data_IF_227803918435
#
_entry.id   IF_227803918435
#
_cell.length_a   1.000
_cell.length_b   1.000
_cell.length_c   1.000
_cell.angle_alpha   90.00
_cell.angle_beta   90.00
_cell.angle_gamma   90.00
#
_symmetry.space_group_name_H-M   'P 1'
#
loop_
_entity.id
_entity.type
_entity.pdbx_description
1 polymer ?
#
# COMPACT_ATOMS: atom_id res chain seq x y z
N UNK A 1 -85.63 19.77 22.68
CA UNK A 1 -84.52 19.45 22.47
C UNK A 1 -83.36 20.43 21.04
N UNK A 2 -82.84 20.92 20.73
CA UNK A 2 -82.05 21.30 19.90
C UNK A 2 -81.24 20.38 18.90
N UNK A 3 -81.89 19.91 17.89
CA UNK A 3 -80.65 19.21 17.19
C UNK A 3 -80.20 19.87 16.34
N UNK A 4 -78.79 20.00 15.65
CA UNK A 4 -77.93 20.95 15.12
C UNK A 4 -77.99 20.68 13.99
N UNK A 5 -78.09 21.52 12.99
CA UNK A 5 -78.09 21.03 11.32
C UNK A 5 -76.15 20.13 10.96
N UNK A 6 -76.95 19.34 10.10
CA UNK A 6 -75.34 18.49 9.51
C UNK A 6 -74.55 19.54 8.50
N UNK A 7 -73.10 19.79 9.00
CA UNK A 7 -72.54 20.75 8.33
C UNK A 7 -72.82 19.64 6.95
N UNK A 8 -72.97 20.71 5.87
CA UNK A 8 -72.90 19.96 4.49
C UNK A 8 -71.30 19.96 4.32
N UNK A 9 -70.81 18.62 3.71
CA UNK A 9 -69.27 18.72 3.45
C UNK A 9 -69.17 18.94 2.03
N UNK A 10 -68.51 20.28 2.32
CA UNK A 10 -68.56 21.49 0.68
C UNK A 10 -67.52 20.42 0.07
N UNK A 11 -67.81 20.06 -1.04
CA UNK A 11 -67.54 19.00 -2.30
C UNK A 11 -66.25 20.53 -3.01
N UNK A 12 -65.20 20.47 -2.56
CA UNK A 12 -64.32 21.09 -3.77
C UNK A 12 -64.40 20.79 -5.11
N UNK A 13 -65.44 20.73 -6.01
CA UNK A 13 -66.41 21.42 -7.37
C UNK A 13 -65.17 22.43 -7.64
N UNK A 14 -63.53 21.77 -7.80
CA UNK A 14 -62.72 22.74 -8.55
C UNK A 14 -62.96 22.50 -10.19
N UNK A 15 -63.55 23.77 -10.73
CA UNK A 15 -63.94 23.28 -12.61
C UNK A 15 -62.48 22.67 -13.05
N UNK A 16 -62.54 21.56 -13.74
CA UNK A 16 -61.77 20.60 -13.97
C UNK A 16 -61.44 21.32 -15.68
N UNK A 17 -61.98 21.81 -16.03
CA UNK A 17 -61.99 22.65 -17.33
C UNK A 17 -61.05 23.98 -17.00
N UNK A 18 -60.55 24.70 -15.96
CA UNK A 18 -59.80 25.52 -15.62
C UNK A 18 -57.94 24.81 -15.67
N UNK A 19 -57.88 23.38 -14.58
CA UNK A 19 -56.77 22.94 -14.71
C UNK A 19 -56.52 22.13 -16.16
N UNK A 20 -56.73 22.35 -17.21
CA UNK A 20 -56.32 22.02 -18.55
C UNK A 20 -54.50 21.90 -18.73
N UNK A 21 -54.53 21.53 -19.83
CA UNK A 21 -53.30 21.22 -20.69
C UNK A 21 -53.04 21.85 -21.87
N UNK A 22 -52.22 23.33 -21.88
CA UNK A 22 -52.04 23.73 -23.53
C UNK A 22 -52.12 23.34 -24.50
N UNK A 23 -51.39 21.81 -24.33
CA UNK A 23 -50.92 21.12 -25.09
C UNK A 23 -51.00 19.13 -24.50
N UNK A 24 -51.97 18.52 -24.66
CA UNK A 24 -52.11 17.29 -24.92
C UNK A 24 -51.13 16.72 -24.96
N UNK A 25 -50.44 16.53 -26.28
CA UNK A 25 -48.96 15.83 -27.20
C UNK A 25 -47.88 16.05 -26.26
N UNK A 26 -47.93 17.67 -26.09
CA UNK A 26 -46.50 17.61 -25.40
C UNK A 26 -46.81 17.70 -23.50
N UNK A 27 -47.75 17.64 -23.15
CA UNK A 27 -47.76 17.34 -21.75
C UNK A 27 -47.94 15.71 -21.60
N UNK A 28 -48.80 15.00 -22.91
CA UNK A 28 -48.17 13.43 -22.85
C UNK A 28 -46.39 12.98 -23.07
N UNK A 29 -46.06 14.21 -23.78
CA UNK A 29 -43.83 13.66 -23.94
C UNK A 29 -43.30 14.20 -22.66
N UNK A 30 -43.85 14.95 -22.11
CA UNK A 30 -43.32 15.72 -20.57
C UNK A 30 -43.41 14.57 -19.48
N UNK A 31 -44.47 14.15 -19.61
CA UNK A 31 -45.31 12.68 -18.73
C UNK A 31 -44.01 11.31 -19.23
N UNK A 32 -43.87 11.70 -20.44
CA UNK A 32 -43.46 10.20 -20.50
C UNK A 32 -42.08 10.09 -20.11
N UNK A 33 -41.30 11.22 -20.38
CA UNK A 33 -39.98 11.51 -20.00
C UNK A 33 -39.88 11.31 -18.63
N UNK A 34 -40.55 12.11 -17.85
CA UNK A 34 -40.40 11.97 -16.28
C UNK A 34 -40.75 10.58 -15.98
N UNK A 35 -41.63 9.67 -16.55
CA UNK A 35 -41.64 8.32 -16.20
C UNK A 35 -40.84 7.38 -16.30
N UNK A 36 -39.82 7.56 -17.34
CA UNK A 36 -38.70 6.96 -17.88
C UNK A 36 -37.90 7.26 -16.94
N UNK A 37 -37.28 8.53 -16.50
CA UNK A 37 -36.59 9.41 -16.11
C UNK A 37 -37.25 8.34 -14.48
N UNK A 38 -37.95 8.44 -13.92
CA UNK A 38 -38.15 8.18 -12.40
C UNK A 38 -37.92 6.36 -12.69
N UNK A 39 -38.37 5.42 -13.96
CA UNK A 39 -38.33 4.11 -13.97
C UNK A 39 -36.29 3.71 -13.66
N UNK A 40 -35.79 4.78 -14.43
CA UNK A 40 -34.64 4.63 -14.78
C UNK A 40 -33.73 5.19 -13.21
N UNK A 41 -34.53 5.42 -12.13
CA UNK A 41 -34.27 5.56 -11.12
C UNK A 41 -34.28 4.72 -10.03
N UNK A 42 -35.33 4.17 -10.06
CA UNK A 42 -35.66 3.14 -9.52
C UNK A 42 -34.46 1.95 -9.33
N UNK A 43 -33.84 1.30 -8.53
CA UNK A 43 -32.62 0.44 -8.25
C UNK A 43 -33.50 0.00 -6.92
N UNK A 44 -33.07 -1.88 -7.04
CA UNK A 44 -33.10 -2.41 -5.66
C UNK A 44 -32.66 -1.81 -4.53
N UNK A 45 -33.31 -2.00 -3.64
CA UNK A 45 -32.94 -1.02 -2.02
C UNK A 45 -32.05 -2.81 -1.61
N UNK A 46 -30.46 -1.89 -1.34
CA UNK A 46 -29.53 -2.69 -0.80
C UNK A 46 -29.31 -2.34 0.53
N UNK A 47 -29.42 -3.07 1.09
CA UNK A 47 -28.73 -2.64 2.50
C UNK A 47 -27.15 -2.44 2.71
N UNK A 48 -27.01 -1.19 3.19
CA UNK A 48 -25.28 -0.74 3.39
C UNK A 48 -25.25 -1.57 4.80
N UNK A 49 -23.91 -1.84 5.07
CA UNK A 49 -23.55 -2.11 6.33
C UNK A 49 -22.32 -1.48 6.86
N UNK A 50 -21.80 -0.35 6.09
CA UNK A 50 -20.57 0.26 6.62
C UNK A 50 -21.29 1.23 7.68
N UNK A 51 -19.90 0.49 9.56
CA UNK A 51 -20.23 0.89 10.39
C UNK A 51 -18.93 2.22 10.54
N UNK A 52 -18.93 3.15 11.30
CA UNK A 52 -18.28 4.12 11.73
C UNK A 52 -17.33 4.67 10.27
N UNK A 53 -15.72 4.77 10.71
CA UNK A 53 -15.04 5.01 9.25
C UNK A 53 -14.77 4.25 8.19
N UNK A 54 -15.23 4.74 7.27
CA UNK A 54 -15.25 3.76 5.66
C UNK A 54 -13.88 3.57 5.89
N UNK A 55 -13.09 2.36 5.14
CA UNK A 55 -12.18 1.75 5.19
C UNK A 55 -11.49 2.49 3.65
N UNK A 56 -10.30 2.50 3.02
CA UNK A 56 -9.82 2.56 2.08
C UNK A 56 -10.02 1.95 1.25
N UNK A 57 -10.97 2.73 -0.03
CA UNK A 57 -11.66 1.86 -1.32
C UNK A 57 -10.35 1.51 -1.81
N UNK A 58 -10.89 0.61 -2.84
CA UNK A 58 -9.31 -0.62 -3.83
C UNK A 58 -9.47 0.45 -5.08
N UNK A 59 -8.25 0.35 -5.40
CA UNK A 59 -7.98 0.82 -6.82
C UNK A 59 -7.24 -0.20 -7.14
N UNK A 60 -7.79 -1.28 -7.79
CA UNK A 60 -6.77 -1.98 -8.96
C UNK A 60 -5.79 -1.66 -10.07
N UNK A 61 -5.12 -1.33 -10.22
CA UNK A 61 -4.34 -1.22 -11.51
C UNK A 61 -4.10 -2.11 -11.99
N UNK A 62 -4.38 -2.56 -13.69
CA UNK A 62 -4.76 -3.37 -14.13
C UNK A 62 -3.26 -3.35 -15.39
N UNK A 63 -2.10 -3.35 -15.80
CA UNK A 63 -0.99 -3.07 -16.48
C UNK A 63 -0.55 -4.46 -17.25
N UNK A 64 -0.14 -4.36 -18.83
CA UNK A 64 -0.20 -4.78 -19.34
C UNK A 64 2.16 -5.25 -19.05
N UNK A 65 2.28 -6.92 -19.07
CA UNK A 65 3.39 -6.89 -18.40
C UNK A 65 5.09 -6.03 -19.26
N UNK A 66 4.77 -5.60 -20.34
CA UNK A 66 5.91 -4.79 -20.66
C UNK A 66 6.61 -3.03 -20.06
N UNK A 67 5.36 -3.02 -18.78
CA UNK A 67 5.25 -1.38 -18.83
C UNK A 67 5.41 -1.51 -16.64
N UNK A 68 5.77 -2.02 -16.28
CA UNK A 68 6.10 -2.41 -14.77
C UNK A 68 6.88 -1.35 -14.35
N UNK A 69 6.47 -0.59 -13.58
CA UNK A 69 7.14 0.40 -12.52
C UNK A 69 7.93 -0.88 -11.38
N UNK A 70 9.18 -0.36 -11.41
CA UNK A 70 10.04 -1.80 -10.53
C UNK A 70 10.30 -1.58 -8.64
N UNK A 71 9.73 -0.16 -8.57
CA UNK A 71 9.74 0.61 -7.73
C UNK A 71 8.71 -0.19 -6.23
N UNK A 72 7.41 -0.16 -6.82
CA UNK A 72 6.28 -0.04 -6.12
C UNK A 72 6.10 -1.63 -5.96
N UNK A 73 5.28 -2.34 -4.69
CA UNK A 73 5.19 -3.35 -4.37
C UNK A 73 4.39 -3.66 -3.22
N UNK A 74 3.08 -4.45 -3.65
CA UNK A 74 2.48 -4.69 -2.30
C UNK A 74 1.13 -3.34 -2.44
N UNK A 75 0.10 -3.19 -1.77
CA UNK A 75 -0.93 -2.19 -1.67
C UNK A 75 -0.30 -0.96 -1.09
N UNK A 76 -0.57 0.17 -1.85
CA UNK A 76 -0.11 1.49 -1.22
C UNK A 76 -1.45 2.17 -1.11
N UNK A 77 -1.73 2.93 0.37
CA UNK A 77 -3.05 3.36 1.25
C UNK A 77 -2.66 4.75 0.56
N UNK A 78 -3.59 5.64 0.06
CA UNK A 78 -3.56 7.28 0.28
C UNK A 78 -4.97 7.84 0.87
N UNK A 79 -4.19 9.21 1.15
CA UNK A 79 -5.27 10.19 1.86
C UNK A 79 -5.71 10.97 0.90
N UNK A 80 -6.67 11.05 -0.03
CA UNK A 80 -6.79 11.33 -1.26
C UNK A 80 -8.18 12.66 -1.20
N UNK A 81 -8.59 12.48 0.06
CA UNK A 81 -9.30 13.68 0.46
C UNK A 81 -10.27 13.48 1.92
N UNK A 82 -10.62 14.22 2.76
CA UNK A 82 -11.12 14.26 4.57
C UNK A 82 -11.96 13.18 5.14
N UNK A 83 -13.07 12.84 3.55
CA UNK A 83 -13.54 11.02 4.24
C UNK A 83 -13.35 10.17 2.86
N UNK A 84 -12.10 10.47 2.47
CA UNK A 84 -11.82 9.53 1.61
C UNK A 84 -9.95 9.14 1.44
N UNK A 85 -10.01 7.73 1.85
CA UNK A 85 -8.66 7.08 1.59
C UNK A 85 -8.75 6.05 0.03
N UNK A 86 -7.63 5.95 -0.61
CA UNK A 86 -7.63 5.03 -1.58
C UNK A 86 -6.89 4.15 -1.51
N UNK A 87 -6.80 2.79 -1.50
CA UNK A 87 -5.36 1.74 -1.82
C UNK A 87 -5.63 1.20 -3.03
N UNK A 88 -4.02 1.76 -3.58
CA UNK A 88 -3.79 1.41 -4.94
C UNK A 88 -3.03 -0.05 -4.81
N UNK A 89 -3.23 -1.28 -5.36
CA UNK A 89 -2.74 -2.45 -5.22
C UNK A 89 -2.69 -2.63 -6.96
N UNK A 90 -1.12 -3.05 -7.38
CA UNK A 90 -1.45 -3.44 -8.89
C UNK A 90 -1.20 -5.14 -8.87
N UNK A 91 -2.12 -5.15 -9.98
CA UNK A 91 -2.24 -6.61 -10.39
C UNK A 91 -1.51 -7.58 -10.98
N UNK A 92 -1.23 -9.02 -10.45
CA UNK A 92 0.39 -9.45 -11.06
C UNK A 92 -0.58 -10.50 -12.17
N UNK A 93 0.40 -10.43 -13.22
CA UNK A 93 -0.46 -11.51 -14.34
C UNK A 93 -0.84 -12.96 -14.17
N UNK A 94 -0.87 -13.51 -12.86
CA UNK A 94 -1.20 -14.53 -12.84
C UNK A 94 -2.76 -14.53 -12.58
N UNK A 95 -3.65 -15.36 -13.26
CA UNK A 95 -4.67 -15.28 -13.46
C UNK A 95 -5.50 -15.71 -11.93
N UNK A 96 -4.88 -16.53 -11.39
CA UNK A 96 -5.16 -16.54 -9.91
C UNK A 96 -5.04 -15.02 -8.87
N UNK A 97 -4.38 -14.18 -9.13
CA UNK A 97 -4.25 -12.95 -8.79
C UNK A 97 -5.16 -11.86 -9.48
N UNK A 98 -5.32 -11.98 -10.79
CA UNK A 98 -6.22 -11.42 -11.67
C UNK A 98 -8.07 -11.97 -10.61
N UNK A 99 -8.37 -13.12 -10.73
CA UNK A 99 -9.83 -13.54 -10.03
C UNK A 99 -9.78 -12.88 -8.84
N UNK A 100 -8.28 -12.79 -8.40
CA UNK A 100 -8.57 -11.98 -6.02
C UNK A 100 -8.87 -10.41 -6.44
N UNK A 101 -7.95 -10.02 -7.43
CA UNK A 101 -7.95 -8.27 -7.67
C UNK A 101 -9.34 -8.44 -8.36
N UNK A 102 -10.06 -8.98 -8.86
CA UNK A 102 -11.22 -8.84 -9.92
C UNK A 102 -12.59 -8.70 -8.94
N UNK A 103 -12.57 -9.62 -7.59
CA UNK A 103 -13.27 -9.65 -6.47
C UNK A 103 -13.24 -8.48 -5.96
N UNK A 104 -11.98 -7.90 -4.96
CA UNK A 104 -11.93 -6.94 -4.08
C UNK A 104 -11.69 -5.47 -4.88
N UNK A 105 -12.13 -5.45 -6.13
CA UNK A 105 -12.13 -3.97 -6.77
C UNK A 105 -13.03 -3.24 -5.79
N UNK A 106 -13.39 -1.67 -5.70
CA UNK A 106 -13.80 -0.89 -6.00
C UNK A 106 -14.10 0.02 -7.65
N UNK A 107 -13.06 -0.22 -7.25
CA UNK A 107 -12.15 0.50 -8.89
C UNK A 107 -11.44 -0.29 -9.97
N UNK A 108 -11.29 -0.52 -11.02
CA UNK A 108 -10.50 -0.93 -11.89
C UNK A 108 -10.16 0.08 -12.79
N UNK A 109 -8.69 0.49 -12.85
CA UNK A 109 -7.82 1.16 -13.85
C UNK A 109 -7.33 0.05 -14.74
N UNK A 110 -7.77 0.09 -16.20
CA UNK A 110 -7.22 -0.99 -17.41
C UNK A 110 -6.24 0.05 -17.80
N UNK A 111 -4.93 -0.09 -17.88
CA UNK A 111 -4.17 0.47 -19.26
C UNK A 111 -3.74 -0.41 -20.21
N UNK A 112 -4.09 0.45 -20.90
CA UNK A 112 -4.22 -0.17 -22.24
C UNK A 112 -3.37 0.35 -23.71
N UNK A 113 -2.33 0.26 -23.97
CA UNK A 113 -1.09 0.47 -25.11
C UNK A 113 -1.82 1.05 -26.20
N UNK A 114 -2.05 2.22 -26.10
CA UNK A 114 -2.26 2.82 -27.63
C UNK A 114 -1.56 2.49 -29.36
N UNK A 115 -0.34 1.75 -28.63
CA UNK A 115 0.54 1.47 -30.04
C UNK A 115 -0.05 -0.09 -29.88
N UNK A 116 -0.12 -1.09 -29.21
CA UNK A 116 -0.10 -2.49 -29.54
C UNK A 116 -1.76 -2.63 -29.37
N UNK A 117 -2.35 -1.89 -28.70
CA UNK A 117 -3.89 -1.90 -28.91
C UNK A 117 -3.97 -3.02 -27.45
N UNK A 118 -5.24 -3.37 -27.58
CA UNK A 118 -5.73 -4.40 -26.45
C UNK A 118 -4.60 -5.82 -26.38
N UNK A 119 -4.32 -5.85 -25.21
CA UNK A 119 -3.65 -7.20 -25.17
C UNK A 119 -4.82 -8.22 -24.50
N UNK A 120 -4.77 -9.67 -24.90
CA UNK A 120 -5.47 -10.56 -24.27
C UNK A 120 -5.80 -10.68 -22.58
N UNK A 121 -4.43 -10.39 -21.90
CA UNK A 121 -4.57 -10.44 -20.73
C UNK A 121 -5.85 -9.40 -19.75
N UNK A 122 -5.87 -8.23 -20.83
CA UNK A 122 -6.69 -6.94 -20.39
C UNK A 122 -8.02 -7.34 -20.64
N UNK A 123 -8.51 -8.58 -21.70
CA UNK A 123 -9.72 -8.72 -22.03
C UNK A 123 -10.25 -10.00 -20.95
N UNK A 124 -9.07 -10.24 -20.37
CA UNK A 124 -9.09 -11.92 -19.56
C UNK A 124 -9.49 -11.10 -18.25
N UNK A 125 -8.72 -10.15 -17.35
CA UNK A 125 -9.08 -9.33 -16.29
C UNK A 125 -10.38 -8.41 -16.68
N UNK A 126 -10.99 -7.80 -17.80
CA UNK A 126 -12.41 -7.38 -17.88
C UNK A 126 -13.76 -8.63 -18.01
N UNK A 127 -12.81 -9.89 -18.50
CA UNK A 127 -14.40 -11.21 -18.51
C UNK A 127 -14.33 -11.64 -16.84
N UNK A 128 -13.31 -12.07 -16.25
CA UNK A 128 -13.36 -12.02 -14.72
C UNK A 128 -13.73 -11.33 -14.10
N UNK A 129 -13.83 -10.22 -13.83
CA UNK A 129 -14.76 -8.76 -13.97
C UNK A 129 -16.48 -8.88 -13.74
N UNK A 130 -17.06 -8.81 -15.27
CA UNK A 130 -18.05 -9.09 -15.50
C UNK A 130 -18.51 -10.59 -14.92
N UNK A 131 -17.50 -11.87 -14.51
CA UNK A 131 -17.84 -12.82 -13.86
C UNK A 131 -18.67 -13.19 -12.45
N UNK A 132 -17.37 -11.61 -11.72
CA UNK A 132 -17.69 -12.04 -10.22
C UNK A 132 -18.49 -10.69 -10.12
N UNK A 133 -19.51 -10.34 -10.94
CA UNK A 133 -20.07 -8.74 -10.96
C UNK A 133 -18.94 -7.54 -11.08
N UNK A 134 -19.40 -7.05 -11.97
CA UNK A 134 -18.29 -5.74 -12.60
C UNK A 134 -18.83 -4.55 -12.05
N UNK A 135 -17.52 -4.39 -11.05
CA UNK A 135 -17.09 -3.31 -10.04
C UNK A 135 -16.73 -2.04 -11.23
N UNK A 136 -16.73 -1.00 -10.95
CA UNK A 136 -16.54 0.12 -11.90
C UNK A 136 -15.09 0.48 -12.11
N UNK A 137 -14.95 0.45 -13.51
CA UNK A 137 -13.96 0.12 -14.76
C UNK A 137 -13.49 1.66 -15.32
N UNK A 138 -12.23 1.64 -15.90
CA UNK A 138 -11.81 2.67 -16.57
C UNK A 138 -11.21 2.48 -17.23
N UNK A 139 -10.88 2.46 -18.73
CA UNK A 139 -9.98 2.80 -19.45
C UNK A 139 -8.67 3.74 -19.76
N UNK A 140 -7.19 3.75 -19.15
CA UNK A 140 -6.02 4.59 -19.41
C UNK A 140 -5.82 4.50 -20.56
N UNK A 141 -5.34 5.15 -21.48
CA UNK A 141 -4.83 4.69 -22.57
C UNK A 141 -3.25 5.32 -22.43
N UNK A 142 -2.28 4.38 -22.29
CA UNK A 142 -0.96 4.49 -22.39
C UNK A 142 0.24 5.19 -23.80
N UNK A 143 0.95 5.65 -23.89
CA UNK A 143 2.21 5.16 -25.39
C UNK A 143 1.25 6.01 -26.71
N UNK A 144 0.39 7.14 -26.44
CA UNK A 144 -0.17 7.95 -27.09
C UNK A 144 1.02 9.11 -27.70
N UNK A 145 2.28 8.62 -28.51
CA UNK A 145 3.13 8.90 -28.27
C UNK A 145 3.50 10.82 -28.90
N UNK A 146 2.24 10.97 -29.90
CA UNK A 146 2.08 12.25 -30.41
C UNK A 146 1.58 13.32 -29.53
N UNK A 147 1.05 12.76 -28.27
CA UNK A 147 0.58 13.96 -26.59
C UNK A 147 1.69 13.13 -25.68
N UNK A 148 2.51 13.86 -24.96
CA UNK A 148 3.02 14.07 -24.52
C UNK A 148 2.34 13.80 -22.64
N UNK A 149 2.23 12.85 -21.70
CA UNK A 149 1.32 13.12 -20.49
C UNK A 149 1.50 13.75 -20.20
N UNK A 150 0.49 14.84 -20.06
CA UNK A 150 0.53 16.11 -19.28
C UNK A 150 0.35 15.60 -17.31
N UNK A 151 1.13 16.86 -16.68
CA UNK A 151 0.30 16.34 -15.07
C UNK A 151 -0.96 16.84 -15.09
N UNK A 152 -1.50 17.38 -16.13
CA UNK A 152 -2.89 17.98 -15.82
C UNK A 152 -3.48 16.63 -16.08
N UNK A 153 -3.53 16.40 -17.34
CA UNK A 153 -4.21 14.49 -17.34
C UNK A 153 -4.25 13.69 -16.17
N UNK A 154 -2.87 13.72 -15.32
CA UNK A 154 -3.07 12.87 -14.29
C UNK A 154 -3.76 13.65 -13.20
N UNK A 155 -4.00 15.15 -13.21
CA UNK A 155 -4.61 16.10 -12.23
C UNK A 155 -6.18 16.11 -12.28
N UNK A 156 -6.39 15.46 -13.39
CA UNK A 156 -8.22 14.94 -14.52
C UNK A 156 -8.63 13.80 -13.62
N UNK A 157 -8.12 13.10 -13.94
CA UNK A 157 -7.75 11.61 -13.47
C UNK A 157 -7.74 11.12 -11.69
N UNK A 158 -6.97 12.19 -11.36
CA UNK A 158 -6.98 11.99 -10.04
C UNK A 158 -8.07 12.62 -9.73
N UNK A 159 -8.60 13.50 -9.80
CA UNK A 159 -9.60 14.71 -9.73
C UNK A 159 -10.99 13.94 -9.79
N UNK A 160 -10.72 12.81 -11.11
CA UNK A 160 -11.97 12.04 -11.37
C UNK A 160 -11.91 11.08 -10.25
N UNK A 161 -11.57 10.21 -9.92
CA UNK A 161 -11.30 9.16 -8.80
C UNK A 161 -11.58 9.48 -7.62
N UNK A 162 -10.81 10.98 -7.12
CA UNK A 162 -11.60 10.82 -6.34
C UNK A 162 -12.68 12.01 -5.72
N UNK A 163 -13.81 12.31 -6.60
CA UNK A 163 -15.16 12.75 -6.69
C UNK A 163 -16.45 10.98 -6.75
N UNK A 164 -15.75 10.32 -7.79
CA UNK A 164 -16.46 8.86 -8.44
C UNK A 164 -16.78 8.45 -6.89
N UNK A 165 -18.46 8.11 -6.70
CA UNK A 165 -18.81 7.31 -5.87
C UNK A 165 -18.49 5.71 -6.35
N UNK A 166 -18.37 4.52 -5.52
CA UNK A 166 -18.16 3.26 -5.92
C UNK A 166 -19.02 2.51 -5.78
N UNK A 167 -20.06 1.35 -6.14
CA UNK A 167 -20.85 0.79 -5.79
C UNK A 167 -20.57 -0.63 -5.08
N UNK A 168 -21.27 -0.94 -3.91
CA UNK A 168 -20.41 -2.19 -2.86
C UNK A 168 -21.06 -3.56 -4.17
N UNK A 169 -20.55 -4.29 -4.22
CA UNK A 169 -21.08 -5.31 -4.39
C UNK A 169 -21.33 -6.38 -3.51
N UNK A 170 -22.76 -7.02 -3.87
CA UNK A 170 -23.32 -7.71 -2.94
C UNK A 170 -22.68 -8.81 -2.17
N UNK A 171 -21.67 -9.51 -2.83
CA UNK A 171 -20.15 -10.12 -2.23
C UNK A 171 -19.92 -9.23 -1.05
N UNK A 172 -19.19 -8.39 -1.48
CA UNK A 172 -18.64 -7.63 -0.37
C UNK A 172 -18.91 -6.92 0.77
N UNK A 173 -20.57 -6.86 0.70
CA UNK A 173 -21.60 -6.35 1.53
C UNK A 173 -21.93 -7.76 2.45
N UNK A 174 -21.75 -8.79 2.36
CA UNK A 174 -22.21 -9.68 2.78
C UNK A 174 -21.17 -10.57 3.63
N UNK A 175 -20.20 -10.28 3.34
CA UNK A 175 -18.74 -10.96 3.41
C UNK A 175 -18.05 -10.21 4.51
N UNK A 176 -17.44 -10.47 5.48
CA UNK A 176 -16.13 -9.79 5.94
C UNK A 176 -14.84 -10.18 5.22
N UNK A 177 -14.29 -9.26 4.62
CA UNK A 177 -12.56 -9.83 3.92
C UNK A 177 -11.63 -8.32 4.70
N UNK A 178 -9.91 -8.69 3.91
CA UNK A 178 -8.85 -8.20 4.95
C UNK A 178 -8.23 -8.25 3.18
N UNK A 179 -7.90 -7.07 2.80
CA UNK A 179 -6.25 -7.13 1.79
C UNK A 179 -5.40 -6.89 2.85
N UNK A 180 -4.34 -7.40 2.38
CA UNK A 180 -3.05 -7.48 3.64
C UNK A 180 -2.11 -6.58 3.10
N UNK A 181 -1.95 -5.41 4.24
CA UNK A 181 -0.70 -4.54 3.60
C UNK A 181 0.60 -4.67 4.36
N UNK A 182 0.60 -5.80 5.54
CA UNK A 182 2.10 -6.04 5.92
C UNK A 182 1.86 -7.49 6.61
N UNK A 183 2.41 -8.13 6.28
CA UNK A 183 2.58 -9.81 7.00
C UNK A 183 4.08 -9.69 8.04
N UNK A 184 4.48 -10.21 8.93
CA UNK A 184 5.10 -10.19 9.71
C UNK A 184 5.04 -11.53 10.14
N UNK A 185 6.33 -12.22 10.49
CA UNK A 185 7.09 -13.53 10.88
C UNK A 185 7.17 -13.46 12.65
N UNK A 186 6.79 -14.17 12.96
CA UNK A 186 6.52 -14.12 14.48
C UNK A 186 7.16 -15.30 15.25
N UNK A 187 7.36 -15.97 14.49
CA UNK A 187 8.24 -17.39 14.79
C UNK A 187 9.86 -17.37 15.23
N UNK A 188 9.80 -17.89 16.59
CA UNK A 188 11.43 -17.33 17.10
C UNK A 188 12.53 -18.17 16.30
N UNK A 189 13.63 -17.07 16.16
CA UNK A 189 14.46 -17.53 15.33
C UNK A 189 15.13 -18.70 15.21
N UNK A 190 15.33 -19.54 16.80
CA UNK A 190 15.52 -20.93 17.15
C UNK A 190 14.81 -21.65 16.53
N UNK A 191 13.64 -22.08 16.95
CA UNK A 191 12.97 -22.95 16.22
C UNK A 191 13.23 -22.98 14.39
N UNK A 192 13.13 -21.61 13.68
CA UNK A 192 13.62 -21.96 12.01
C UNK A 192 14.73 -22.07 12.16
N UNK A 193 15.66 -22.05 12.91
CA UNK A 193 17.64 -22.49 12.81
C UNK A 193 17.25 -24.14 13.19
N UNK A 194 16.17 -24.66 13.71
CA UNK A 194 16.38 -26.27 14.32
C UNK A 194 15.58 -26.87 13.25
N UNK A 195 14.35 -26.27 12.20
CA UNK A 195 13.76 -26.84 11.60
C UNK A 195 12.98 -25.65 10.67
N UNK A 196 13.73 -25.48 9.30
CA UNK A 196 13.28 -25.00 8.35
C UNK A 196 11.86 -25.10 8.00
N UNK A 197 11.56 -26.14 7.95
CA UNK A 197 9.98 -26.52 7.61
C UNK A 197 8.88 -26.70 8.59
N UNK A 198 9.36 -26.17 9.51
CA UNK A 198 8.55 -26.35 11.27
C UNK A 198 7.14 -24.79 10.77
N UNK A 199 6.06 -24.97 11.49
CA UNK A 199 4.82 -24.35 11.27
C UNK A 199 5.47 -23.06 11.69
N UNK A 200 4.59 -22.18 11.33
CA UNK A 200 5.26 -20.66 11.07
C UNK A 200 4.17 -19.81 11.67
N UNK A 201 4.29 -19.03 12.47
CA UNK A 201 3.53 -17.94 13.16
C UNK A 201 3.12 -16.80 12.18
N UNK A 202 2.49 -16.54 11.59
CA UNK A 202 1.93 -15.24 10.57
C UNK A 202 1.61 -14.28 11.79
N UNK A 203 1.74 -12.70 11.77
CA UNK A 203 0.89 -12.10 11.91
C UNK A 203 0.34 -11.28 10.55
N UNK A 204 -0.37 -10.81 10.52
CA UNK A 204 -1.25 -10.26 9.46
C UNK A 204 -2.13 -8.73 9.73
N UNK A 205 -1.57 -7.70 8.75
CA UNK A 205 -2.05 -6.59 9.52
C UNK A 205 -2.48 -6.28 7.89
N UNK A 206 -3.79 -4.91 7.98
CA UNK A 206 -4.59 -4.68 7.23
C UNK A 206 -5.82 -4.36 7.47
N UNK A 207 -6.82 -3.15 6.53
CA UNK A 207 -8.00 -3.21 6.49
C UNK A 207 -8.97 -3.66 6.56
N UNK A 208 -10.23 -4.31 7.45
CA UNK A 208 -11.07 -4.68 7.63
C UNK A 208 -11.91 -4.02 7.14
N UNK A 209 -12.71 -4.92 5.93
CA UNK A 209 -13.53 -4.89 5.06
C UNK A 209 -15.33 -5.50 4.55
N UNK A 210 -16.17 -4.67 4.25
CA UNK A 210 -17.32 -5.65 4.05
C UNK A 210 -18.24 -5.44 5.86
N UNK A 211 -18.27 -7.12 6.23
CA UNK A 211 -19.44 -6.79 7.32
C UNK A 211 -17.81 -6.96 8.34
N UNK A 212 -18.19 -6.57 9.64
CA UNK A 212 -17.74 -6.89 10.65
C UNK A 212 -17.24 -8.56 10.79
N UNK A 213 -16.31 -8.81 11.51
CA UNK A 213 -15.65 -9.91 12.26
C UNK A 213 -16.40 -10.38 13.39
N UNK A 214 -16.74 -11.50 13.70
CA UNK A 214 -17.36 -11.77 14.93
C UNK A 214 -16.25 -12.77 15.70
N UNK A 215 -16.49 -12.04 17.03
CA UNK A 215 -15.59 -12.61 18.24
C UNK A 215 -15.64 -14.01 17.74
N UNK A 216 -14.64 -14.89 18.14
CA UNK A 216 -14.74 -16.27 18.24
C UNK A 216 -14.53 -16.96 17.06
N UNK A 217 -14.69 -16.50 15.83
CA UNK A 217 -14.71 -16.98 14.66
C UNK A 217 -13.56 -18.07 14.49
N UNK A 218 -13.55 -19.49 14.68
CA UNK A 218 -12.30 -20.26 14.40
C UNK A 218 -11.44 -20.51 13.61
N UNK A 219 -11.96 -20.01 11.94
CA UNK A 219 -11.51 -20.59 10.56
C UNK A 219 -11.66 -19.05 9.89
N UNK A 220 -10.48 -18.63 8.74
CA UNK A 220 -10.88 -17.72 7.77
C UNK A 220 -9.57 -18.17 6.79
N UNK A 221 -9.79 -18.75 5.26
CA UNK A 221 -9.04 -18.58 4.38
C UNK A 221 -7.65 -17.64 4.62
N UNK A 222 -6.43 -18.25 4.44
CA UNK A 222 -5.54 -17.21 2.88
C UNK A 222 -5.99 -17.63 1.97
N UNK A 223 -6.43 -17.12 0.64
CA UNK A 223 -6.22 -17.19 -0.83
C UNK A 223 -5.74 -16.34 -1.29
N UNK A 224 -4.11 -16.05 -1.63
CA UNK A 224 -3.32 -15.43 -1.93
C UNK A 224 -3.45 -14.31 -1.09
N UNK A 225 -3.51 -12.89 -1.27
CA UNK A 225 -3.10 -11.36 -0.99
C UNK A 225 -4.76 -11.44 -0.46
N UNK A 226 -5.49 -12.47 0.07
CA UNK A 226 -7.10 -12.36 0.32
C UNK A 226 -7.30 -13.08 1.69
N UNK A 227 -7.97 -12.63 2.49
CA UNK A 227 -8.73 -13.93 3.49
C UNK A 227 -10.09 -14.21 3.60
N UNK A 228 -10.46 -15.46 3.18
CA UNK A 228 -11.70 -16.19 2.92
C UNK A 228 -12.03 -17.49 2.80
N UNK A 229 -12.27 -18.11 4.42
CA UNK A 229 -12.80 -19.56 4.93
C UNK A 229 -12.76 -20.10 3.62
N UNK A 230 -11.70 -21.50 3.87
CA UNK A 230 -11.22 -22.68 4.76
C UNK A 230 -10.64 -22.29 6.05
N UNK A 231 -9.80 -22.59 6.50
CA UNK A 231 -9.23 -23.12 7.88
C UNK A 231 -7.88 -23.09 8.52
N UNK A 232 -7.52 -22.03 8.55
CA UNK A 232 -6.23 -21.47 9.72
C UNK A 232 -6.76 -21.10 11.19
N UNK A 233 -6.25 -21.54 12.23
CA UNK A 233 -6.57 -21.21 13.32
C UNK A 233 -6.80 -19.79 13.59
N UNK A 234 -7.14 -19.16 13.67
CA UNK A 234 -7.54 -17.90 14.00
C UNK A 234 -6.86 -17.89 15.58
N UNK A 235 -5.82 -16.47 16.17
CA UNK A 235 -6.21 -15.93 16.70
C UNK A 235 -6.17 -14.78 17.34
N UNK A 236 -7.68 -14.02 18.22
CA UNK A 236 -8.05 -13.13 17.57
C UNK A 236 -7.38 -11.71 17.48
N UNK A 237 -7.68 -10.87 16.28
CA UNK A 237 -7.13 -9.79 16.46
C UNK A 237 -6.68 -8.55 17.46
N UNK A 238 -6.09 -7.84 18.21
CA UNK A 238 -6.18 -6.84 18.49
C UNK A 238 -6.14 -5.55 17.55
N UNK A 239 -6.98 -4.60 18.04
CA UNK A 239 -7.60 -3.19 16.90
C UNK A 239 -6.32 -2.72 17.01
N UNK A 240 -5.72 -2.02 16.40
CA UNK A 240 -4.40 -1.04 15.87
C UNK A 240 -5.09 0.21 15.10
N UNK A 241 -4.27 1.28 15.89
CA UNK A 241 -4.70 2.57 15.13
C UNK A 241 -4.42 2.88 13.52
N UNK A 242 -5.28 3.68 13.26
CA UNK A 242 -4.73 3.47 11.97
C UNK A 242 -3.68 4.40 11.54
N UNK A 243 -2.51 3.89 10.29
CA UNK A 243 -1.27 4.96 10.01
C UNK A 243 -1.71 5.80 9.06
N UNK A 244 -3.10 6.32 8.36
CA UNK A 244 -2.94 6.99 8.08
C UNK A 244 -4.54 7.77 7.79
N UNK A 245 -4.61 8.41 9.30
CA UNK A 245 -6.03 8.96 9.87
C UNK A 245 -6.49 9.67 9.01
N UNK A 246 -8.21 9.91 8.46
CA UNK A 246 -8.56 10.60 8.03
C UNK A 246 -8.53 12.26 8.62
N UNK A 247 -8.20 13.59 7.97
CA UNK A 247 -8.25 14.67 8.67
C UNK A 247 -9.87 14.96 9.15
N UNK A 248 -10.04 15.34 10.18
CA UNK A 248 -11.12 16.25 10.89
C UNK A 248 -11.86 16.88 9.66
N UNK A 249 -13.13 16.50 9.26
CA UNK A 249 -14.09 17.36 8.26
C UNK A 249 -14.31 18.88 8.67
N UNK A 250 -14.02 19.32 10.21
CA UNK A 250 -14.12 20.08 10.19
C UNK A 250 -12.92 21.83 9.80
N UNK A 251 -12.18 21.33 9.33
CA UNK A 251 -11.17 22.30 8.79
C UNK A 251 -11.34 22.52 6.97
N UNK A 252 -11.11 23.68 6.48
CA UNK A 252 -11.42 24.43 5.44
C UNK A 252 -11.10 24.00 4.30
N UNK A 253 -11.96 24.15 2.75
CA UNK A 253 -12.45 23.19 1.95
C UNK A 253 -10.52 22.92 1.27
N UNK A 254 -10.31 21.42 0.57
CA UNK A 254 -8.80 21.38 0.95
C UNK A 254 -8.40 20.60 1.30
N UNK A 255 -7.60 19.69 0.79
CA UNK A 255 -6.64 18.87 1.83
C UNK A 255 -5.20 19.39 1.39
N UNK A 256 -4.34 19.83 3.28
CA UNK A 256 -3.14 20.36 3.47
C UNK A 256 -2.34 19.18 3.34
N UNK A 257 -0.90 19.69 2.74
CA UNK A 257 -0.04 18.79 2.24
C UNK A 257 0.86 18.35 3.13
N UNK A 258 0.72 18.49 4.50
CA UNK A 258 0.57 17.85 5.85
C UNK A 258 -0.21 16.76 6.22
N UNK A 259 -1.42 17.03 5.82
CA UNK A 259 -2.35 15.69 5.53
C UNK A 259 -2.75 14.84 4.53
N UNK A 260 -2.08 14.66 3.33
CA UNK A 260 -1.28 13.86 2.64
C UNK A 260 -0.80 12.55 2.46
N UNK A 261 -0.57 12.15 3.64
CA UNK A 261 -0.24 10.98 3.83
C UNK A 261 -0.62 9.59 2.84
N UNK A 262 0.36 8.89 2.66
CA UNK A 262 0.79 7.42 2.44
C UNK A 262 1.41 6.46 3.50
N UNK A 263 0.93 5.02 2.45
CA UNK A 263 1.23 4.25 3.80
C UNK A 263 1.51 2.93 2.87
N UNK A 264 2.55 2.57 2.74
CA UNK A 264 3.34 1.37 1.56
C UNK A 264 3.86 0.72 2.49
N UNK A 265 3.65 -0.32 3.62
CA UNK A 265 4.98 -0.84 4.33
C UNK A 265 5.93 -2.21 3.28
N UNK A 266 5.41 -2.54 2.63
CA UNK A 266 6.18 -3.45 1.21
C UNK A 266 6.73 -2.53 0.25
N UNK A 267 6.80 -1.32 0.22
CA UNK A 267 7.55 -0.59 -1.38
C UNK A 267 8.44 0.34 -0.47
N UNK A 268 9.70 0.28 -1.36
CA UNK A 268 10.17 1.49 -0.95
C UNK A 268 9.72 2.89 -0.78
N UNK A 269 9.71 3.67 0.39
CA UNK A 269 9.20 4.63 0.39
C UNK A 269 10.50 5.89 1.29
N UNK A 270 10.47 6.31 0.36
CA UNK A 270 12.47 7.15 -0.25
C UNK A 270 13.36 5.99 -0.16
N UNK A 271 14.50 6.39 0.50
CA UNK A 271 15.71 5.24 -0.11
C UNK A 271 15.52 3.93 0.86
N UNK A 272 14.75 3.85 1.82
CA UNK A 272 14.46 2.30 2.36
C UNK A 272 13.55 1.85 1.86
N UNK A 273 13.93 0.60 1.31
CA UNK A 273 13.41 -0.85 1.42
C UNK A 273 13.42 -1.24 2.31
N UNK A 274 12.50 -1.81 2.77
CA UNK A 274 12.25 -2.63 4.01
C UNK A 274 11.74 -4.25 3.64
N UNK A 275 12.95 -5.01 3.06
CA UNK A 275 13.44 -6.70 3.17
C UNK A 275 13.47 -7.09 4.11
N UNK A 276 13.15 -8.55 4.29
CA UNK A 276 13.50 -8.32 6.02
C UNK A 276 14.48 -9.38 5.99
N UNK A 277 15.17 -9.73 5.05
CA UNK A 277 16.71 -10.82 5.22
C UNK A 277 17.21 -9.77 4.41
N UNK A 278 17.13 -8.63 4.51
CA UNK A 278 18.46 -7.49 3.78
C UNK A 278 18.59 -6.13 4.58
N UNK A 279 19.38 -7.01 5.41
CA UNK A 279 21.23 -6.04 6.14
C UNK A 279 21.77 -5.65 4.82
N UNK A 280 20.51 -4.60 3.60
CA UNK A 280 21.37 -4.09 2.89
C UNK A 280 21.41 -2.38 3.35
N UNK A 281 22.70 -1.62 2.81
CA UNK A 281 22.70 -0.43 2.85
C UNK A 281 21.60 0.17 2.40
N UNK A 282 20.88 1.70 3.38
CA UNK A 282 19.74 2.57 2.42
C UNK A 282 20.89 3.03 1.01
N UNK A 283 19.81 2.56 -0.45
CA UNK A 283 20.85 2.74 -1.24
C UNK A 283 20.49 4.57 -1.44
N UNK A 284 21.11 5.35 -0.73
CA UNK A 284 20.67 6.95 -0.02
C UNK A 284 21.34 7.26 -1.28
N UNK A 285 20.79 7.61 -2.35
CA UNK A 285 20.86 8.53 -3.45
C UNK A 285 21.91 10.10 -3.06
N UNK A 286 22.22 9.91 -2.16
CA UNK A 286 23.44 11.06 -2.07
C UNK A 286 24.38 11.09 -2.90
N UNK A 287 25.12 12.32 -2.93
CA UNK A 287 25.94 12.90 -3.70
C UNK A 287 27.06 12.45 -3.31
N UNK A 288 26.98 11.13 -2.55
CA UNK A 288 28.25 11.22 -1.42
C UNK A 288 29.50 9.84 -1.94
N UNK A 289 28.85 8.87 -2.80
CA UNK A 289 30.27 7.83 -3.19
C UNK A 289 30.25 8.03 -5.00
N UNK A 290 30.60 9.29 -5.36
CA UNK A 290 31.60 9.05 -6.53
C UNK A 290 33.25 8.75 -6.28
N UNK A 291 33.11 6.84 -6.55
CA UNK A 291 35.04 6.92 -6.31
C UNK A 291 35.49 7.60 -7.22
N UNK A 292 36.32 8.63 -6.45
CA UNK A 292 37.40 9.88 -6.82
C UNK A 292 37.40 10.90 -6.46
N UNK A 293 36.19 11.57 -5.62
CA UNK A 293 36.96 12.61 -4.57
C UNK A 293 37.61 12.38 -2.88
N UNK A 294 38.58 13.12 -3.22
CA UNK A 294 39.04 13.03 -1.68
C UNK A 294 38.13 12.57 -0.40
N UNK A 295 39.16 11.94 0.34
CA UNK A 295 38.53 11.33 1.24
C UNK A 295 38.64 12.30 2.81
N UNK A 296 37.45 12.61 2.91
CA UNK A 296 37.17 13.93 3.83
C UNK A 296 37.33 13.30 5.30
N UNK A 297 37.88 13.90 6.23
CA UNK A 297 38.49 14.35 7.44
C UNK A 297 37.33 13.04 8.47
N UNK A 298 36.24 13.12 8.08
CA UNK A 298 34.61 12.60 8.47
C UNK A 298 34.59 11.70 8.14
N UNK A 299 34.94 11.28 6.67
CA UNK A 299 35.09 9.95 6.21
C UNK A 299 35.81 8.38 6.63
N UNK A 300 37.23 9.37 7.20
CA UNK A 300 37.78 8.45 7.52
C UNK A 300 37.75 8.18 8.56
N UNK A 301 37.07 9.49 9.67
CA UNK A 301 36.93 8.49 10.90
C UNK A 301 35.84 8.13 11.30
N UNK A 302 34.85 8.27 10.39
CA UNK A 302 33.25 7.31 10.65
C UNK A 302 33.62 5.85 10.50
N UNK A 303 34.55 6.19 9.40
CA UNK A 303 34.94 4.33 9.27
C UNK A 303 36.47 3.46 10.15
N UNK A 304 36.99 4.75 10.52
CA UNK A 304 37.31 4.02 11.72
C UNK A 304 36.64 3.60 12.92
N UNK A 305 35.81 4.62 13.02
CA UNK A 305 34.72 4.08 14.30
C UNK A 305 33.72 2.67 14.40
N UNK A 306 34.00 2.60 12.81
CA UNK A 306 32.82 1.26 12.67
C UNK A 306 33.87 0.71 12.04
N UNK A 307 35.24 0.12 12.58
CA UNK A 307 36.54 -0.51 12.84
C UNK A 307 37.07 -1.36 13.83
N UNK A 308 36.88 -0.27 14.78
CA UNK A 308 36.64 0.05 16.35
C UNK A 308 36.39 -1.23 16.98
N UNK A 309 37.25 -2.47 16.88
CA UNK A 309 36.25 -3.87 18.01
C UNK A 309 36.22 -3.28 19.34
N UNK A 310 37.45 -2.37 20.15
CA UNK A 310 37.54 -2.18 21.36
C UNK A 310 36.58 -0.77 22.18
N UNK A 311 36.49 -0.49 22.76
CA UNK A 311 35.61 0.33 23.66
C UNK A 311 36.75 1.54 23.78
N UNK A 312 36.64 2.51 24.09
CA UNK A 312 37.53 3.93 23.78
C UNK A 312 37.85 3.89 25.42
N UNK A 313 37.33 3.15 26.85
CA UNK A 313 38.06 3.29 27.51
C UNK A 313 38.98 2.08 27.69
N UNK A 314 38.60 0.96 27.23
CA UNK A 314 39.62 0.04 26.90
C UNK A 314 40.75 0.02 26.20
N UNK A 315 41.22 0.96 25.66
CA UNK A 315 42.36 1.87 24.76
C UNK A 315 42.76 2.59 25.90
N UNK A 316 42.10 3.58 26.78
CA UNK A 316 42.52 4.50 27.43
C UNK A 316 43.08 3.93 28.51
N UNK A 317 42.75 2.84 29.14
CA UNK A 317 43.46 1.98 30.18
C UNK A 317 44.86 1.46 29.69
N UNK A 318 44.69 0.80 28.44
CA UNK A 318 46.09 0.52 27.58
C UNK A 318 46.99 1.37 26.92
N UNK A 319 46.52 2.82 27.03
CA UNK A 319 47.38 3.76 27.15
C UNK A 319 47.89 4.51 28.35
N UNK A 320 48.42 4.05 29.26
CA UNK A 320 49.21 4.57 30.15
C UNK A 320 49.88 6.25 29.80
N UNK A 321 49.19 7.54 30.72
CA UNK A 321 49.90 8.84 30.39
C UNK A 321 51.21 8.89 31.10
N UNK A 322 52.42 9.09 30.84
CA UNK A 322 53.27 9.03 31.68
C UNK A 322 53.33 10.80 32.09
N UNK A 323 52.65 11.36 32.80
CA UNK A 323 52.93 12.75 33.36
C UNK A 323 54.12 13.27 33.68
N UNK A 324 55.52 12.79 34.24
CA UNK A 324 56.53 12.69 34.84
C UNK A 324 57.72 12.07 34.13
N UNK A 325 58.39 12.47 33.57
CA UNK A 325 59.53 12.25 32.41
C UNK A 325 60.04 10.77 32.71
N UNK A 326 59.71 10.08 33.22
CA UNK A 326 59.86 8.33 33.52
C UNK A 326 59.72 7.21 32.53
N UNK A 327 61.10 7.14 31.52
CA UNK A 327 60.74 5.59 31.14
C UNK A 327 59.93 4.84 31.56
N UNK A 328 58.40 3.98 30.72
CA UNK A 328 57.70 3.02 30.70
C UNK A 328 58.70 1.42 30.78
N UNK A 329 58.54 0.96 32.18
CA UNK A 329 59.32 -0.39 32.21
C UNK A 329 58.09 -1.26 30.95
N UNK A 330 58.96 -1.96 30.13
CA UNK A 330 57.82 -3.01 29.05
C UNK A 330 57.31 -3.86 29.88
N UNK A 331 55.88 -3.51 29.40
CA UNK A 331 55.03 -5.06 29.52
C UNK A 331 55.95 -6.68 28.80
N UNK A 332 55.54 -7.79 29.01
CA UNK A 332 56.41 -8.96 28.46
C UNK A 332 55.36 -9.28 27.18
N UNK A 333 54.63 -8.83 26.40
CA UNK A 333 54.30 -8.98 25.05
C UNK A 333 54.64 -7.94 24.03
N UNK A 334 55.31 -6.86 24.38
CA UNK A 334 55.84 -6.49 23.17
C UNK A 334 57.37 -7.11 22.74
N UNK A 335 57.19 -8.12 23.51
CA UNK A 335 59.08 -9.12 23.17
C UNK A 335 58.37 -10.16 21.86
N UNK A 336 57.08 -10.77 22.26
CA UNK A 336 56.64 -11.91 21.42
C UNK A 336 56.24 -11.06 19.57
N UNK A 337 56.03 -10.06 19.59
CA UNK A 337 55.55 -9.33 18.11
C UNK A 337 56.82 -9.08 17.28
N UNK A 338 57.86 -8.65 18.21
CA UNK A 338 59.22 -8.23 18.04
C UNK A 338 59.97 -9.33 17.21
N UNK A 339 59.63 -10.35 17.69
CA UNK A 339 60.58 -12.00 17.51
C UNK A 339 59.99 -12.54 16.02
N UNK A 340 58.62 -12.17 16.35
CA UNK A 340 57.59 -12.58 14.60
C UNK A 340 58.33 -11.72 13.59
N UNK A 341 58.33 -10.63 13.48
CA UNK A 341 58.78 -9.28 12.47
C UNK A 341 60.44 -10.35 11.88
N UNK A 342 60.93 -10.35 12.80
CA UNK A 342 62.22 -10.82 12.86
C UNK A 342 62.60 -12.34 11.73
N UNK A 343 61.34 -13.11 12.13
CA UNK A 343 61.39 -14.54 11.74
C UNK A 343 60.86 -13.69 10.10
N UNK A 344 59.89 -12.98 9.88
CA UNK A 344 59.08 -12.85 8.71
C UNK A 344 60.47 -12.38 7.66
N UNK A 345 60.89 -11.52 8.32
CA UNK A 345 62.54 -10.64 7.33
C UNK A 345 63.61 -11.71 7.37
N UNK A 346 63.60 -12.40 8.12
CA UNK A 346 64.73 -13.46 7.92
C UNK A 346 64.26 -14.47 6.88
N UNK A 347 62.91 -15.12 6.61
CA UNK A 347 62.44 -15.80 5.82
C UNK A 347 62.30 -15.64 4.21
N UNK A 348 61.67 -13.90 4.14
CA UNK A 348 62.02 -12.87 3.07
C UNK A 348 63.88 -13.08 2.55
N UNK A 349 63.72 -12.60 3.23
CA UNK A 349 65.54 -12.67 2.79
C UNK A 349 66.25 -14.38 2.54
N UNK A 350 65.75 -15.12 2.87
CA UNK A 350 66.33 -16.72 2.86
C UNK A 350 66.07 -16.96 1.36
N UNK A 351 64.44 -16.34 1.11
CA UNK A 351 63.63 -17.03 -0.47
C UNK A 351 64.31 -16.03 -1.59
N UNK A 352 65.02 -14.70 -1.29
CA UNK A 352 65.58 -13.83 -2.20
C UNK A 352 66.77 -14.55 -3.01
N UNK A 353 67.74 -15.20 -2.58
CA UNK A 353 68.66 -15.47 -2.56
C UNK A 353 69.07 -17.29 -3.43
N UNK A 354 68.38 -17.53 -4.16
CA UNK A 354 68.23 -18.67 -4.49
C UNK A 354 67.75 -18.71 -6.37
N UNK A 355 67.96 -17.93 -7.00
CA UNK A 355 67.73 -17.90 -8.39
C UNK A 355 68.35 -17.21 -9.46
N UNK A 356 69.96 -17.94 -9.34
CA UNK A 356 70.77 -17.94 -10.44
C UNK A 356 71.71 -18.62 -10.58
N UNK A 357 71.20 -19.80 -11.43
CA UNK A 357 71.48 -20.31 -13.00
C UNK A 357 70.57 -20.39 -13.40
#
# INVERSE_FOLDING_TARGET
MKLQPHKAYRTRQSGSSAFGFTSSVKAKRSQMRATEKEQRRLHIPTIDRSYGEPPPYVVVVQEPPRHKVPEVRGPVTVVSGKKRQLQFLDCPNDINGMIDCAKIADLALLLIDASHGFEMETFEFLNLMQNHGLPMFMGVLTHLDKFKCTKTDICNLTKFISVKKFPSLHWRTCRPYVVVDRFEDVTPPERVHMNNKCDRNITIYGYLRGCNLKKGTKSCNLHGMLVSMTALKFSWGTGLADPCPLPSAAKKKGLRDKEKLFYAPMSGLGDLLYDKDADKEANILSSSLLPGKAQDVGEMLVKLFQNTKYSIDEKFEKSFISVFGRKPNISSDATNNAKIWMMIQIILMTSSIKLRK
#
